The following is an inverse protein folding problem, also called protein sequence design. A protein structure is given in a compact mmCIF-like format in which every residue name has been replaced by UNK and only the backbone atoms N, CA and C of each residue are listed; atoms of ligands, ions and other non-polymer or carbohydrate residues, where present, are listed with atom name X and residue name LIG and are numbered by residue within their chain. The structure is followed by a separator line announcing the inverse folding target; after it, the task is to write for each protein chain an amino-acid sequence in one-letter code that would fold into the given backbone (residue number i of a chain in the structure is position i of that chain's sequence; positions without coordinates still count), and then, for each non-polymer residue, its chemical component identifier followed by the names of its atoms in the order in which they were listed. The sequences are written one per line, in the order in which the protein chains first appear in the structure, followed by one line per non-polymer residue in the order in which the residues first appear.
data_IF_675941888622
#
_entry.id   IF_675941888622
#
_cell.length_a   1.000
_cell.length_b   1.000
_cell.length_c   1.000
_cell.angle_alpha   90.00
_cell.angle_beta   90.00
_cell.angle_gamma   90.00
#
_symmetry.space_group_name_H-M   'P 1'
#
loop_
_entity.id
_entity.type
_entity.pdbx_description
1 polymer ?
#
# COMPACT_ATOMS: atom_id res chain seq x y z
N UNK A 1 -16.62 -16.93 -11.47
CA UNK A 1 -16.10 -16.74 -10.16
C UNK A 1 -15.94 -14.87 -10.35
N UNK A 2 -16.81 -14.39 -9.67
CA UNK A 2 -17.03 -12.24 -9.74
C UNK A 2 -15.82 -12.16 -8.69
N UNK A 3 -14.72 -11.60 -9.32
CA UNK A 3 -13.86 -10.72 -8.11
C UNK A 3 -14.54 -10.02 -7.52
N UNK A 4 -13.90 -9.95 -6.37
CA UNK A 4 -14.32 -8.46 -5.06
C UNK A 4 -14.12 -7.30 -5.31
N UNK A 5 -14.60 -6.24 -5.53
CA UNK A 5 -14.20 -5.45 -5.91
C UNK A 5 -13.10 -4.64 -4.31
N UNK A 6 -12.28 -3.95 -5.20
CA UNK A 6 -11.06 -3.31 -4.88
C UNK A 6 -11.07 -2.12 -4.10
N UNK A 7 -10.75 -1.49 -2.87
CA UNK A 7 -10.73 -0.29 -2.93
C UNK A 7 -9.04 -0.05 -2.53
N UNK A 8 -8.48 1.06 -3.14
CA UNK A 8 -7.11 1.61 -2.29
C UNK A 8 -7.48 2.78 -1.61
N UNK A 9 -6.75 2.53 -0.20
CA UNK A 9 -6.79 3.42 0.95
C UNK A 9 -5.64 3.87 0.89
N UNK A 10 -5.26 5.21 1.06
CA UNK A 10 -4.14 5.96 1.03
C UNK A 10 -4.24 6.70 2.31
N UNK A 11 -3.34 6.35 3.73
CA UNK A 11 -3.67 7.33 4.57
C UNK A 11 -3.25 8.22 4.84
N UNK A 12 -3.29 9.54 4.74
CA UNK A 12 -2.88 10.95 5.02
C UNK A 12 -3.27 11.42 5.99
N UNK A 13 -2.63 11.90 7.11
CA UNK A 13 -2.44 12.69 8.34
C UNK A 13 -2.99 14.08 8.12
N UNK A 14 -3.49 14.37 8.32
CA UNK A 14 -3.84 16.05 8.44
C UNK A 14 -2.31 16.99 7.85
N UNK A 15 -2.43 17.32 7.00
CA UNK A 15 -1.21 18.70 6.92
C UNK A 15 0.30 17.38 6.51
N UNK A 16 -0.17 16.33 6.74
CA UNK A 16 0.97 15.65 6.28
C UNK A 16 1.14 15.03 4.54
N UNK A 17 1.86 15.49 3.61
CA UNK A 17 1.79 15.60 2.72
C UNK A 17 2.60 14.66 1.86
N UNK A 18 3.39 13.91 2.73
CA UNK A 18 4.40 12.94 1.85
C UNK A 18 3.79 11.78 1.94
N UNK A 19 2.78 11.34 2.20
CA UNK A 19 1.39 10.34 1.94
C UNK A 19 1.67 10.65 0.67
N UNK A 20 1.36 11.32 -0.24
CA UNK A 20 1.75 11.88 -1.51
C UNK A 20 2.53 11.08 -2.70
N UNK A 21 3.54 10.43 -1.70
CA UNK A 21 4.13 9.66 -1.95
C UNK A 21 4.21 8.06 -2.45
N UNK A 22 3.07 7.50 -2.16
CA UNK A 22 2.31 6.83 -2.16
C UNK A 22 1.49 6.49 -3.23
N UNK A 23 1.27 7.68 -3.92
CA UNK A 23 0.15 7.70 -5.24
C UNK A 23 0.64 6.85 -6.34
N UNK A 24 1.76 7.00 -6.52
CA UNK A 24 2.13 5.99 -8.10
C UNK A 24 2.25 4.51 -7.49
N UNK A 25 2.54 4.28 -6.67
CA UNK A 25 2.24 2.52 -6.27
C UNK A 25 0.88 2.67 -6.21
N UNK A 26 0.45 3.17 -5.55
CA UNK A 26 -1.20 3.13 -4.91
C UNK A 26 -1.82 2.89 -6.70
N UNK A 27 -1.50 3.43 -7.47
CA UNK A 27 -2.20 3.64 -8.96
C UNK A 27 -1.27 2.44 -10.07
N UNK A 28 -0.22 2.09 -9.69
CA UNK A 28 0.33 0.92 -9.98
C UNK A 28 -0.69 -0.56 -9.76
N UNK A 29 -0.94 -0.33 -8.49
CA UNK A 29 -1.62 -1.15 -7.75
C UNK A 29 -3.06 -1.39 -8.60
N UNK A 30 -3.39 -0.23 -8.68
CA UNK A 30 -4.92 -0.27 -9.20
C UNK A 30 -4.85 -1.06 -10.57
N UNK A 31 -4.14 -0.42 -11.72
CA UNK A 31 -3.75 -0.64 -12.94
C UNK A 31 -4.05 -2.03 -13.09
N UNK A 32 -2.79 -3.28 -11.78
CA UNK A 32 -2.37 -4.26 -12.51
C UNK A 32 -4.37 -4.84 -11.69
N UNK A 33 -4.68 -4.46 -10.43
CA UNK A 33 -5.95 -5.49 -10.56
C UNK A 33 -6.66 -5.02 -11.35
N UNK A 34 -7.18 -3.96 -12.07
CA UNK A 34 -7.83 -3.93 -13.64
C UNK A 34 -7.82 -4.60 -14.65
N UNK A 35 -6.40 -5.31 -14.63
CA UNK A 35 -6.09 -5.85 -15.90
C UNK A 35 -6.31 -7.28 -15.77
N UNK A 36 -6.59 -7.58 -14.11
CA UNK A 36 -7.35 -8.99 -14.11
C UNK A 36 -8.87 -8.55 -14.11
N UNK A 37 -9.23 -7.58 -14.57
CA UNK A 37 -10.64 -7.90 -13.91
C UNK A 37 -11.41 -7.02 -12.92
N UNK A 38 -10.73 -6.67 -12.09
CA UNK A 38 -11.36 -6.27 -10.51
C UNK A 38 -11.76 -5.00 -11.19
N UNK A 39 -13.05 -4.59 -10.40
CA UNK A 39 -13.24 -3.45 -9.85
C UNK A 39 -12.66 -2.24 -9.23
N UNK A 40 -12.29 -1.45 -9.32
CA UNK A 40 -11.04 -0.62 -8.27
C UNK A 40 -11.40 0.59 -8.15
N UNK A 41 -11.65 1.14 -7.02
CA UNK A 41 -11.37 2.70 -6.27
C UNK A 41 -9.98 2.97 -5.36
N UNK A 42 -10.08 3.83 -5.31
CA UNK A 42 -8.92 4.52 -4.82
C UNK A 42 -9.62 6.07 -4.22
N UNK A 43 -8.57 6.06 -2.80
CA UNK A 43 -9.37 7.48 -2.20
C UNK A 43 -8.36 7.64 -0.62
N UNK A 44 -8.66 8.58 -0.27
CA UNK A 44 -7.90 9.15 0.94
C UNK A 44 -8.19 8.79 2.77
N UNK A 45 -7.95 8.15 3.35
CA UNK A 45 -8.64 8.14 4.45
C UNK A 45 -10.22 7.64 4.57
N UNK A 46 -10.37 6.76 3.53
CA UNK A 46 -11.95 6.32 3.46
C UNK A 46 -11.76 4.70 3.03
N UNK A 47 -12.46 4.12 4.49
CA UNK A 47 -12.48 2.32 3.38
C UNK A 47 -13.90 2.35 3.52
N UNK A 48 -14.26 1.17 2.25
CA UNK A 48 -15.30 0.48 1.89
C UNK A 48 -15.79 -0.84 2.13
N UNK A 49 -17.04 -0.83 2.94
CA UNK A 49 -17.80 -2.26 3.55
C UNK A 49 -17.71 -3.06 2.24
N UNK A 50 -17.95 -2.98 1.25
CA UNK A 50 -18.37 -3.30 -0.12
C UNK A 50 -17.36 -4.12 -1.04
N UNK A 51 -16.20 -4.05 -0.24
CA UNK A 51 -14.69 -4.11 -0.90
C UNK A 51 -13.24 -4.94 -0.40
N UNK A 52 -12.47 -5.53 -0.80
CA UNK A 52 -11.32 -5.37 -0.05
C UNK A 52 -10.38 -4.52 0.05
N UNK A 53 -10.22 -3.62 1.10
CA UNK A 53 -9.46 -2.36 1.16
C UNK A 53 -7.64 -2.38 1.41
N UNK A 54 -7.23 -2.03 -0.04
CA UNK A 54 -6.15 -2.36 0.55
C UNK A 54 -5.03 -0.84 0.49
N UNK A 55 -4.21 -1.01 1.69
CA UNK A 55 -4.30 -0.14 2.49
C UNK A 55 -2.76 0.56 2.37
N UNK A 56 -2.09 1.93 2.26
CA UNK A 56 -1.12 2.01 2.19
C UNK A 56 -1.07 3.16 3.18
N UNK A 57 0.09 3.29 3.78
CA UNK A 57 0.68 4.22 4.64
C UNK A 57 0.33 4.20 6.28
N UNK A 58 0.08 2.78 6.71
CA UNK A 58 -0.55 2.40 7.63
C UNK A 58 0.44 2.30 8.75
N UNK A 59 1.08 2.36 8.68
CA UNK A 59 2.33 2.96 9.58
C UNK A 59 2.04 4.50 10.15
N UNK A 60 1.39 5.52 9.93
CA UNK A 60 1.79 7.08 9.86
C UNK A 60 0.19 6.86 10.81
N UNK A 61 -0.42 5.66 11.35
CA UNK A 61 -1.41 5.45 12.09
C UNK A 61 -2.81 4.69 11.72
N UNK A 62 -3.12 3.55 12.05
CA UNK A 62 -4.41 3.27 11.73
C UNK A 62 -5.20 1.97 12.61
N UNK A 63 -6.57 2.15 12.69
CA UNK A 63 -6.80 1.66 14.47
C UNK A 63 -7.09 0.31 13.50
N UNK A 64 -6.63 -0.60 14.54
CA UNK A 64 -6.70 -1.91 14.41
C UNK A 64 -7.95 -2.52 14.35
N UNK A 65 -9.15 -2.01 14.94
CA UNK A 65 -10.17 -2.59 15.50
C UNK A 65 -10.86 -2.50 13.88
N UNK A 66 -10.65 -1.56 13.35
CA UNK A 66 -11.34 -1.25 12.07
C UNK A 66 -11.21 -2.62 10.77
N UNK A 67 -10.00 -3.52 11.39
CA UNK A 67 -9.79 -5.06 10.97
C UNK A 67 -11.46 -5.61 11.21
N UNK A 68 -12.14 -5.64 12.34
CA UNK A 68 -13.26 -6.42 12.87
C UNK A 68 -14.56 -5.82 11.77
N UNK A 69 -14.66 -4.55 11.08
CA UNK A 69 -15.34 -4.56 10.05
C UNK A 69 -15.31 -4.50 8.90
N UNK A 70 -14.07 -4.12 8.21
CA UNK A 70 -13.75 -3.56 7.32
C UNK A 70 -12.58 -5.18 6.70
N UNK A 71 -12.60 -5.74 5.28
CA UNK A 71 -11.80 -6.19 4.86
C UNK A 71 -10.44 -5.48 4.31
N UNK A 72 -9.21 -5.87 5.17
CA UNK A 72 -8.44 -5.26 4.85
C UNK A 72 -6.59 -6.34 4.64
N UNK A 73 -6.23 -5.61 3.96
CA UNK A 73 -4.97 -5.91 3.10
C UNK A 73 -3.79 -4.94 3.20
N UNK A 74 -2.70 -4.53 4.12
CA UNK A 74 -1.99 -3.93 4.44
C UNK A 74 -0.36 -4.22 3.56
N UNK A 75 -0.05 -3.00 2.37
CA UNK A 75 0.82 -2.82 1.58
C UNK A 75 1.98 -1.93 2.49
N UNK A 76 2.96 -2.84 2.73
CA UNK A 76 4.01 -2.38 3.54
C UNK A 76 4.96 -1.60 2.26
N UNK A 77 5.69 -0.86 2.41
CA UNK A 77 6.56 0.06 1.60
C UNK A 77 7.33 0.51 2.37
N UNK A 78 7.55 0.63 3.44
CA UNK A 78 8.94 0.69 4.74
C UNK A 78 9.70 -0.27 4.46
N UNK A 79 10.91 0.08 4.31
CA UNK A 79 12.15 -0.82 4.42
C UNK A 79 12.83 -1.20 5.65
N UNK A 80 12.68 -2.55 5.53
CA UNK A 80 12.75 -2.87 7.29
C UNK A 80 14.57 -2.97 7.40
N UNK A 81 15.32 -3.33 8.50
CA UNK A 81 16.55 -4.07 8.67
C UNK A 81 17.36 -2.42 9.23
N UNK A 82 18.71 -2.81 9.37
CA UNK A 82 19.74 -2.23 9.47
C UNK A 82 19.89 -0.37 8.65
N UNK A 83 19.55 0.43 9.25
CA UNK A 83 19.51 1.68 7.83
C UNK A 83 18.61 1.81 7.69
N UNK A 84 17.07 0.77 7.81
CA UNK A 84 16.00 0.95 7.23
C UNK A 84 14.78 2.43 8.22
N UNK A 85 13.84 1.76 7.84
CA UNK A 85 12.59 2.79 8.30
C UNK A 85 12.64 2.68 10.40
N UNK A 86 12.18 3.56 10.72
CA UNK A 86 12.08 3.04 12.49
C UNK A 86 10.37 2.53 12.50
N UNK A 87 10.07 1.74 12.68
CA UNK A 87 8.70 1.10 12.98
C UNK A 87 8.32 0.85 14.00
N UNK A 88 6.78 1.57 14.68
CA UNK A 88 6.54 1.67 15.37
C UNK A 88 5.94 0.47 15.98
N UNK A 89 6.07 -0.23 17.44
CA UNK A 89 5.67 -1.74 17.84
C UNK A 89 3.88 -1.76 17.43
N UNK A 90 3.20 -0.94 17.03
CA UNK A 90 1.94 -1.17 16.92
C UNK A 90 1.36 -1.48 15.33
N UNK A 91 2.65 -0.57 14.70
CA UNK A 91 2.94 -1.31 12.75
C UNK A 91 3.40 -2.34 12.95
N UNK A 92 4.56 -2.86 13.86
CA UNK A 92 4.81 -4.17 13.47
C UNK A 92 4.10 -5.52 13.75
N UNK A 93 3.59 -4.98 15.27
CA UNK A 93 1.89 -5.55 15.82
C UNK A 93 1.23 -5.77 14.71
N UNK A 94 0.53 -4.61 13.78
CA UNK A 94 -0.64 -4.86 12.82
C UNK A 94 -0.65 -5.56 11.98
N UNK A 95 0.96 -5.58 11.03
CA UNK A 95 1.74 -5.98 9.91
C UNK A 95 1.67 -7.93 10.25
N UNK A 96 2.12 -8.09 11.81
CA UNK A 96 2.19 -9.48 12.00
C UNK A 96 1.11 -10.40 12.34
N UNK A 97 -0.24 -9.63 12.34
CA UNK A 97 -1.61 -10.29 12.84
C UNK A 97 -2.51 -10.07 11.73
N UNK A 98 -2.39 -9.36 10.60
CA UNK A 98 -3.11 -8.76 9.41
C UNK A 98 -2.74 -9.49 7.75
N UNK A 99 -3.74 -9.35 7.34
CA UNK A 99 -3.00 -10.09 5.86
C UNK A 99 -2.47 -8.74 5.33
N UNK A 100 -1.27 -8.76 4.48
CA UNK A 100 -0.08 -8.28 4.06
C UNK A 100 0.61 -8.43 2.54
N UNK A 101 0.37 -7.37 2.14
CA UNK A 101 1.38 -7.39 0.69
C UNK A 101 3.11 -6.89 1.18
N UNK A 102 4.06 -7.09 0.48
CA UNK A 102 5.05 -6.44 0.45
C UNK A 102 5.71 -6.36 -0.48
N UNK A 103 6.93 -4.75 -0.28
CA UNK A 103 7.45 -4.88 -2.30
C UNK A 103 8.70 -5.35 -1.93
N UNK A 104 9.97 -5.11 -0.94
CA UNK A 104 10.64 -5.56 -0.76
C UNK A 104 10.65 -7.65 -0.32
N UNK A 105 11.28 -8.28 -0.87
CA UNK A 105 11.15 -10.07 -0.47
C UNK A 105 12.25 -10.08 0.92
N UNK A 106 13.47 -9.02 0.79
CA UNK A 106 14.09 -8.97 2.56
C UNK A 106 13.71 -8.09 3.65
N UNK A 107 12.10 -7.96 3.63
CA UNK A 107 11.71 -7.55 4.42
C UNK A 107 11.52 -8.68 5.51
N UNK A 108 11.01 -9.51 5.07
CA UNK A 108 10.05 -10.44 5.95
C UNK A 108 11.21 -11.08 7.10
N UNK A 109 12.60 -10.99 6.48
CA UNK A 109 13.63 -11.66 7.59
C UNK A 109 13.92 -10.38 8.49
N UNK A 110 13.71 -9.81 8.60
CA UNK A 110 13.58 -8.20 9.56
C UNK A 110 12.64 -8.28 10.69
N UNK A 111 11.58 -9.27 10.76
CA UNK A 111 10.20 -8.96 11.15
C UNK A 111 9.83 -10.53 11.64
N UNK A 112 10.21 -11.15 13.22
CA UNK A 112 10.22 -12.22 13.36
C UNK A 112 8.36 -13.08 12.95
N UNK A 113 7.67 -11.90 13.35
CA UNK A 113 6.07 -12.51 13.94
C UNK A 113 5.56 -12.15 12.37
N UNK A 114 6.41 -11.71 11.18
CA UNK A 114 5.49 -11.22 10.01
C UNK A 114 5.10 -12.61 9.73
N UNK A 115 3.75 -12.89 8.60
CA UNK A 115 3.54 -13.86 8.48
C UNK A 115 4.21 -14.77 7.16
N UNK A 116 4.24 -16.38 7.08
CA UNK A 116 5.30 -17.07 6.18
C UNK A 116 4.90 -16.76 4.94
N UNK A 117 3.72 -16.33 4.59
CA UNK A 117 3.51 -15.90 3.21
C UNK A 117 2.74 -14.97 3.09
N UNK A 118 3.95 -13.89 3.08
CA UNK A 118 3.98 -12.36 2.58
C UNK A 118 4.03 -12.51 1.21
N UNK A 119 3.22 -12.06 0.05
CA UNK A 119 3.04 -11.52 -1.42
C UNK A 119 4.08 -10.95 -1.34
N UNK A 120 5.27 -10.94 -2.27
CA UNK A 120 5.75 -10.03 -2.79
C UNK A 120 5.25 -8.94 -4.16
N UNK A 121 4.90 -7.68 -4.06
CA UNK A 121 4.73 -7.06 -5.11
C UNK A 121 5.48 -6.68 -5.87
N UNK A 122 6.23 -6.48 -6.83
CA UNK A 122 7.44 -6.10 -7.52
C UNK A 122 6.55 -4.81 -8.44
N UNK A 123 7.02 -3.35 -8.35
CA UNK A 123 6.37 -2.58 -9.25
C UNK A 123 7.80 -2.66 -10.38
N UNK A 124 7.16 -2.41 -11.82
CA UNK A 124 7.18 -2.46 -12.84
C UNK A 124 7.07 -1.48 -13.46
N UNK A 125 7.19 -1.45 -15.00
CA UNK A 125 6.64 -0.54 -16.17
C UNK A 125 4.97 -0.75 -15.83
N UNK A 126 4.44 0.58 -16.15
CA UNK A 126 2.89 1.03 -16.87
C UNK A 126 3.01 2.01 -17.70
N UNK A 127 1.77 2.01 -18.61
CA UNK A 127 1.92 2.65 -19.68
C UNK A 127 2.08 4.64 -19.33
N UNK A 128 0.94 4.22 -18.10
CA UNK A 128 0.63 5.81 -17.52
C UNK A 128 1.91 6.49 -16.83
N UNK A 129 2.76 5.17 -16.46
CA UNK A 129 4.32 5.80 -15.54
C UNK A 129 5.30 6.40 -16.70
N UNK A 130 5.07 6.64 -18.13
CA UNK A 130 5.91 6.96 -19.09
C UNK A 130 6.25 8.28 -18.37
N UNK A 131 7.97 8.25 -18.86
CA UNK A 131 9.07 9.99 -18.39
C UNK A 131 8.21 10.46 -19.05
N UNK A 132 7.87 12.33 -18.75
CA UNK A 132 8.15 13.30 -18.95
C UNK A 132 8.61 13.45 -20.54
N UNK A 133 7.99 14.02 -21.41
CA UNK A 133 9.02 14.12 -22.65
C UNK A 133 9.00 15.80 -22.40
N UNK A 134 8.88 16.36 -21.70
CA UNK A 134 9.22 17.89 -20.97
C UNK A 134 11.00 17.48 -20.77
N UNK A 135 11.82 19.15 -21.40
CA UNK A 135 13.07 19.22 -21.03
C UNK A 135 12.84 19.29 -19.42
N UNK A 136 13.67 18.97 -18.24
CA UNK A 136 14.01 18.98 -17.13
C UNK A 136 13.33 20.39 -16.60
N UNK A 137 13.67 21.27 -16.81
CA UNK A 137 13.30 22.42 -17.07
C UNK A 137 12.11 22.94 -16.66
N UNK A 138 11.27 22.34 -17.59
CA UNK A 138 9.95 22.76 -17.57
C UNK A 138 8.90 21.76 -16.91
N UNK A 139 10.01 20.48 -16.39
CA UNK A 139 8.75 19.61 -15.29
C UNK A 139 8.31 19.80 -14.11
N UNK A 140 6.91 19.95 -13.91
CA UNK A 140 6.72 20.08 -12.47
C UNK A 140 7.83 19.85 -11.40
N UNK A 141 7.44 20.60 -10.68
CA UNK A 141 8.62 20.14 -9.15
C UNK A 141 7.54 19.12 -8.36
#
# INVERSE_FOLDING_TARGET
MELRPVHICIIQPLGYVHSLGFLDQARYVRYQFRRFGADVTLAKNRLRHDAVNVIFGAHLGFDAELRKRYSCIFFNLEQMGPGGAQLSGEYRQLLASSAVFDYDEGNPRHLTQYPDDVPILSFGHAPYLEPSQLPFSERPI
#
